data_IF_559707873342
#
_entry.id   IF_559707873342
#
_cell.length_a   1.000
_cell.length_b   1.000
_cell.length_c   1.000
_cell.angle_alpha   90.00
_cell.angle_beta   90.00
_cell.angle_gamma   90.00
#
_symmetry.space_group_name_H-M   'P 1'
#
loop_
_entity.id
_entity.type
_entity.pdbx_description
1 polymer ?
#
# COMPACT_ATOMS: atom_id res chain seq x y z
N UNK A 1 -1.39 11.99 -2.54
CA UNK A 1 -0.76 11.59 -1.31
C UNK A 1 -1.72 10.92 -0.29
N UNK A 2 -1.56 9.66 -0.02
CA UNK A 2 -2.60 9.06 0.82
C UNK A 2 -1.61 7.71 1.36
N UNK A 3 -2.40 7.36 2.48
CA UNK A 3 -2.11 6.20 3.21
C UNK A 3 -2.99 5.19 2.95
N UNK A 4 -3.87 5.20 1.97
CA UNK A 4 -4.93 4.38 1.64
C UNK A 4 -5.75 3.42 2.53
N UNK A 5 -6.13 4.16 3.93
CA UNK A 5 -6.69 3.36 4.74
C UNK A 5 -8.02 4.16 5.04
N UNK A 6 -9.35 4.01 4.07
CA UNK A 6 -10.37 3.99 3.84
C UNK A 6 -11.42 3.16 3.01
N UNK A 7 -12.48 3.48 3.66
CA UNK A 7 -13.64 1.87 2.37
C UNK A 7 -13.39 1.95 1.29
N UNK A 8 -13.71 0.81 0.35
CA UNK A 8 -12.94 1.05 -1.13
C UNK A 8 -14.54 2.03 -1.86
N UNK A 9 -15.51 2.33 -1.16
CA UNK A 9 -16.53 2.98 -1.88
C UNK A 9 -16.28 4.20 -1.87
N UNK A 10 -15.14 4.80 -0.85
CA UNK A 10 -14.64 6.44 -0.76
C UNK A 10 -13.86 6.31 -2.01
N UNK A 11 -12.91 4.98 -1.94
CA UNK A 11 -11.54 4.86 -3.45
C UNK A 11 -12.39 5.29 -4.41
N UNK A 12 -13.23 4.50 -4.59
CA UNK A 12 -13.98 4.28 -6.11
C UNK A 12 -14.44 5.85 -6.11
N UNK A 13 -15.02 6.52 -5.42
CA UNK A 13 -15.35 7.64 -5.71
C UNK A 13 -14.21 8.43 -5.82
N UNK A 14 -13.10 8.29 -5.60
CA UNK A 14 -11.94 9.59 -5.53
C UNK A 14 -11.20 8.58 -7.28
N UNK A 15 -11.28 7.86 -7.36
CA UNK A 15 -10.71 7.46 -8.48
C UNK A 15 -10.32 8.20 -9.95
N UNK A 16 -11.80 8.22 -10.62
CA UNK A 16 -12.23 8.90 -11.61
C UNK A 16 -11.58 10.18 -11.77
N UNK A 17 -11.09 10.61 -10.33
CA UNK A 17 -10.91 12.29 -10.67
C UNK A 17 -9.73 12.77 -9.89
N UNK A 18 -8.80 11.59 -9.99
CA UNK A 18 -7.53 11.19 -9.61
C UNK A 18 -6.65 11.01 -10.94
N UNK A 19 -5.55 11.46 -11.14
CA UNK A 19 -4.40 11.58 -12.41
C UNK A 19 -3.08 10.95 -11.69
N UNK A 20 -2.49 10.77 -10.11
CA UNK A 20 -1.70 9.74 -9.84
C UNK A 20 -1.98 9.59 -8.70
N UNK A 21 -2.32 8.62 -7.99
CA UNK A 21 -1.57 8.28 -6.09
C UNK A 21 -0.42 8.10 -5.95
N UNK A 22 -0.24 8.92 -5.05
CA UNK A 22 1.67 8.59 -4.05
C UNK A 22 0.77 7.77 -3.05
N UNK A 23 1.12 6.53 -2.94
CA UNK A 23 0.37 5.25 -1.68
C UNK A 23 2.00 4.56 -0.89
N UNK A 24 0.97 4.70 0.38
CA UNK A 24 2.36 4.18 1.07
C UNK A 24 2.30 2.84 1.38
N UNK A 25 3.64 1.99 1.11
CA UNK A 25 3.50 0.61 1.42
C UNK A 25 4.77 0.55 3.17
N UNK A 26 4.01 0.36 4.28
CA UNK A 26 4.89 0.77 5.05
C UNK A 26 5.55 -0.52 5.75
N UNK A 27 4.93 -1.34 6.08
CA UNK A 27 5.04 -2.81 6.67
C UNK A 27 3.95 -4.09 6.10
N UNK A 28 4.55 -5.06 5.85
CA UNK A 28 3.81 -6.14 5.20
C UNK A 28 2.97 -7.06 6.47
N UNK A 29 3.90 -6.91 7.44
CA UNK A 29 3.42 -8.00 8.71
C UNK A 29 2.11 -7.38 9.04
N UNK A 30 1.00 -7.64 10.00
CA UNK A 30 -0.14 -6.30 9.96
C UNK A 30 -0.30 -5.78 11.70
N UNK A 31 0.64 -7.04 12.44
CA UNK A 31 0.94 -7.48 13.40
C UNK A 31 1.68 -5.71 14.20
N UNK A 32 3.18 -5.84 13.33
CA UNK A 32 4.03 -4.85 13.36
C UNK A 32 3.45 -3.48 12.25
N UNK A 33 2.73 -3.77 11.76
CA UNK A 33 1.90 -2.90 10.54
C UNK A 33 1.35 -1.61 11.75
N UNK A 34 0.22 -2.34 12.60
CA UNK A 34 -0.40 -1.53 13.64
C UNK A 34 0.30 -1.60 14.94
N UNK A 35 1.50 -1.62 15.05
CA UNK A 35 2.23 -1.40 16.33
C UNK A 35 2.59 -0.27 15.98
N UNK A 36 3.34 0.04 14.80
CA UNK A 36 3.75 1.53 13.97
C UNK A 36 2.72 2.40 13.99
N UNK A 37 1.55 2.29 13.39
CA UNK A 37 0.54 2.86 12.65
C UNK A 37 -0.85 3.15 13.11
N UNK A 38 -0.96 2.45 14.20
CA UNK A 38 -2.13 2.45 14.98
C UNK A 38 -3.30 1.47 14.17
N UNK A 39 -3.16 0.95 12.92
CA UNK A 39 -4.14 -0.13 12.27
C UNK A 39 -2.77 -0.68 11.11
N UNK A 40 -3.94 -2.27 11.25
CA UNK A 40 -3.27 -3.42 10.26
C UNK A 40 -3.54 -2.60 8.68
N UNK A 41 -2.59 -3.53 7.99
CA UNK A 41 -2.39 -2.92 6.51
C UNK A 41 -3.59 -3.97 5.76
N UNK A 42 -4.51 -4.85 5.98
CA UNK A 42 -5.24 -5.64 5.08
C UNK A 42 -5.79 -4.47 4.38
N UNK A 43 -6.65 -3.60 5.15
CA UNK A 43 -7.79 -2.34 4.10
C UNK A 43 -7.15 -1.47 3.06
N UNK A 44 -5.68 -1.42 3.29
CA UNK A 44 -4.35 -0.79 2.74
C UNK A 44 -4.34 -1.60 1.37
N UNK A 45 -3.58 -2.68 1.44
CA UNK A 45 -3.04 -3.76 0.51
C UNK A 45 -4.16 -3.66 -0.22
N UNK A 46 -5.49 -4.14 0.35
CA UNK A 46 -6.68 -4.62 -0.34
C UNK A 46 -6.91 -3.17 -1.91
N UNK A 47 -7.16 -1.85 -0.75
CA UNK A 47 -6.84 -0.57 -1.98
C UNK A 47 -6.04 -0.47 -3.23
N UNK A 48 -5.08 -1.27 -2.58
CA UNK A 48 -3.66 -1.06 -3.83
C UNK A 48 -3.91 -2.13 -4.76
N UNK A 49 -4.92 -2.91 -4.55
CA UNK A 49 -5.18 -4.20 -6.01
C UNK A 49 -6.48 -3.19 -6.35
N UNK A 50 -7.32 -2.56 -5.71
CA UNK A 50 -8.38 -1.75 -6.40
C UNK A 50 -7.40 -0.60 -7.12
N UNK A 51 -6.56 0.18 -6.80
CA UNK A 51 -5.93 1.05 -7.51
C UNK A 51 -5.46 0.50 -8.47
N UNK A 52 -4.41 -0.45 -8.63
CA UNK A 52 -4.06 -1.04 -9.69
C UNK A 52 -4.61 -1.23 -10.80
N UNK A 53 -5.78 -2.08 -10.35
CA UNK A 53 -6.83 -2.45 -11.39
C UNK A 53 -7.71 -1.35 -12.26
N UNK A 54 -7.56 -0.32 -11.20
CA UNK A 54 -8.13 0.77 -12.08
C UNK A 54 -7.25 1.72 -13.51
N UNK A 55 -5.91 1.15 -13.62
CA UNK A 55 -5.14 1.67 -14.70
C UNK A 55 -4.61 2.79 -14.53
N UNK A 56 -5.28 3.57 -13.08
CA UNK A 56 -4.81 5.11 -12.93
C UNK A 56 -3.02 4.76 -12.40
N UNK A 57 -2.14 5.61 -12.78
CA UNK A 57 -0.90 5.54 -12.45
C UNK A 57 -1.05 5.56 -10.85
N UNK A 58 0.46 5.19 -10.33
CA UNK A 58 1.00 5.11 -8.60
C UNK A 58 2.16 5.11 -8.58
N UNK A 59 2.28 5.19 -7.18
CA UNK A 59 3.29 5.60 -7.48
C UNK A 59 3.89 4.84 -5.55
N UNK A 60 4.22 3.66 -5.77
CA UNK A 60 4.67 3.67 -4.15
C UNK A 60 5.63 4.28 -3.42
N UNK A 61 5.64 4.26 -2.01
CA UNK A 61 6.21 4.89 -1.52
C UNK A 61 6.47 4.21 0.17
N UNK A 62 7.72 4.29 0.73
CA UNK A 62 8.16 3.11 1.90
C UNK A 62 9.53 3.87 2.40
N UNK A 63 8.97 4.55 3.71
CA UNK A 63 9.82 5.27 4.58
C UNK A 63 10.72 3.58 5.13
N UNK A 64 12.08 3.54 4.75
CA UNK A 64 12.46 1.93 5.38
C UNK A 64 13.47 2.80 6.43
N UNK A 65 12.71 1.92 7.36
CA UNK A 65 13.46 2.01 8.93
C UNK A 65 14.11 1.24 9.79
N UNK A 66 15.44 1.36 10.03
CA UNK A 66 15.96 0.56 10.93
C UNK A 66 15.62 -0.44 11.84
N UNK A 67 15.86 -1.80 12.28
CA UNK A 67 14.96 -2.68 12.49
C UNK A 67 13.25 -2.28 13.02
N UNK A 68 12.99 -2.06 11.52
CA UNK A 68 11.14 -1.90 11.59
C UNK A 68 11.12 -2.63 10.16
N UNK A 69 11.19 -2.47 9.36
CA UNK A 69 11.03 -2.74 7.76
C UNK A 69 12.01 -3.04 6.89
N UNK A 70 13.65 -2.84 7.09
CA UNK A 70 14.79 -3.33 6.63
C UNK A 70 15.08 -4.70 6.36
N UNK A 71 14.57 -5.63 7.08
CA UNK A 71 14.62 -6.90 7.39
C UNK A 71 14.82 -7.16 5.83
N UNK A 72 15.51 -8.33 5.29
CA UNK A 72 15.61 -9.33 4.05
C UNK A 72 14.24 -9.54 3.67
N UNK A 73 13.23 -10.41 5.02
CA UNK A 73 12.03 -11.02 4.62
C UNK A 73 10.93 -9.71 4.20
N UNK A 74 11.05 -8.93 4.71
CA UNK A 74 10.15 -7.79 4.72
C UNK A 74 10.64 -6.98 3.33
N UNK A 75 11.60 -6.96 2.86
CA UNK A 75 11.74 -6.34 1.55
C UNK A 75 11.38 -7.15 0.27
N UNK A 76 11.60 -8.50 0.83
CA UNK A 76 11.61 -9.66 -0.32
C UNK A 76 9.77 -9.69 -0.56
N UNK A 77 9.08 -9.83 0.84
CA UNK A 77 7.60 -9.43 0.95
C UNK A 77 6.82 -8.17 0.26
N UNK A 78 7.73 -7.17 0.64
CA UNK A 78 6.94 -5.83 -0.44
C UNK A 78 7.02 -5.35 -1.93
N UNK A 79 8.45 -6.58 -2.35
CA UNK A 79 8.75 -6.74 -3.60
C UNK A 79 7.79 -7.72 -4.52
N UNK A 80 7.58 -8.72 -3.81
CA UNK A 80 6.74 -9.59 -4.15
C UNK A 80 5.17 -9.29 -4.75
N UNK A 81 4.63 -8.33 -3.55
CA UNK A 81 3.49 -7.58 -3.41
C UNK A 81 3.49 -6.35 -4.59
N UNK A 82 4.78 -5.34 -4.57
CA UNK A 82 4.87 -4.69 -5.56
C UNK A 82 4.82 -5.24 -7.18
N UNK A 83 5.62 -6.51 -7.25
CA UNK A 83 5.65 -7.48 -8.68
C UNK A 83 3.74 -7.80 -8.61
N UNK A 84 2.88 -8.26 -7.62
CA UNK A 84 1.69 -8.60 -8.07
C UNK A 84 0.92 -7.43 -8.65
N UNK A 85 1.32 -6.27 -8.21
CA UNK A 85 0.39 -5.08 -8.21
C UNK A 85 0.80 -4.51 -9.80
N UNK A 86 1.99 -4.75 -10.30
CA UNK A 86 2.32 -4.86 -11.69
C UNK A 86 1.91 -5.27 -12.63
N UNK A 87 1.09 -6.53 -12.78
CA UNK A 87 0.68 -7.62 -13.33
C UNK A 87 -0.66 -7.03 -13.95
N UNK A 88 -1.38 -6.21 -12.73
CA UNK A 88 -2.34 -5.98 -13.05
C UNK A 88 -3.11 -4.36 -14.01
#
# INVERSE_FOLDING_TARGET
DTCLFAPETVLLQVIPHTSLFLADLKVMDPALHKQYTGADNFTILSNLLVIARSGVPFALRTPLIPGVNDTKAELEAMTAFALELQRL
#
